data_IF_844060311328
#
_entry.id   IF_844060311328
#
_cell.length_a   1.000
_cell.length_b   1.000
_cell.length_c   1.000
_cell.angle_alpha   90.00
_cell.angle_beta   90.00
_cell.angle_gamma   90.00
#
_symmetry.space_group_name_H-M   'P 1'
#
loop_
_entity.id
_entity.type
_entity.pdbx_description
1 polymer ?
#
# COMPACT_ATOMS: atom_id res chain seq x y z
N UNK A 1 61.76 15.59 2.28
CA UNK A 1 61.84 15.33 0.97
C UNK A 1 60.25 15.20 0.51
N UNK A 2 60.43 16.30 -0.62
CA UNK A 2 59.38 16.92 -1.20
C UNK A 2 58.51 16.26 -2.36
N UNK A 3 57.69 15.50 -2.11
CA UNK A 3 56.58 14.58 -3.05
C UNK A 3 56.26 15.50 -3.77
N UNK A 4 57.05 15.66 -5.23
CA UNK A 4 56.39 16.20 -6.50
C UNK A 4 55.47 14.92 -7.21
N UNK A 5 54.37 14.89 -7.07
CA UNK A 5 53.10 14.12 -7.53
C UNK A 5 52.90 15.07 -8.97
N UNK A 6 52.85 13.78 -9.68
CA UNK A 6 52.61 14.47 -11.27
C UNK A 6 51.61 15.36 -11.85
N UNK A 7 52.45 15.87 -12.41
CA UNK A 7 50.50 17.08 -12.64
C UNK A 7 49.25 16.14 -13.34
N UNK A 8 49.85 15.10 -14.10
CA UNK A 8 48.74 14.45 -14.83
C UNK A 8 47.81 13.13 -13.81
N UNK A 9 47.96 13.09 -12.44
CA UNK A 9 47.55 12.96 -11.43
C UNK A 9 46.56 14.09 -10.85
N UNK A 10 46.17 15.06 -11.07
CA UNK A 10 45.53 16.16 -10.53
C UNK A 10 44.28 15.78 -11.27
N UNK A 11 43.57 16.20 -12.54
CA UNK A 11 42.65 15.65 -13.31
C UNK A 11 41.91 14.16 -12.29
N UNK A 12 42.57 13.61 -12.47
CA UNK A 12 42.37 11.89 -11.49
C UNK A 12 41.38 12.01 -10.69
N UNK A 13 41.75 12.74 -9.25
CA UNK A 13 41.59 13.25 -8.03
C UNK A 13 40.56 14.07 -8.12
N UNK A 14 40.75 14.83 -8.89
CA UNK A 14 39.36 15.97 -8.99
C UNK A 14 38.05 15.06 -9.59
N UNK A 15 38.17 14.29 -10.40
CA UNK A 15 37.27 12.95 -11.19
C UNK A 15 36.63 12.54 -10.21
N UNK A 16 37.63 11.81 -9.15
CA UNK A 16 37.11 10.86 -8.29
C UNK A 16 36.45 12.04 -7.02
N UNK A 17 36.59 12.96 -6.40
CA UNK A 17 36.16 14.02 -6.15
C UNK A 17 34.63 14.31 -6.01
N UNK A 18 34.54 14.61 -7.75
CA UNK A 18 33.15 14.95 -8.03
C UNK A 18 32.66 13.39 -7.95
N UNK A 19 33.18 12.49 -8.24
CA UNK A 19 32.45 10.87 -8.07
C UNK A 19 31.58 10.62 -6.65
N UNK A 20 32.27 11.42 -5.98
CA UNK A 20 32.06 10.84 -4.20
C UNK A 20 30.74 11.92 -3.88
N UNK A 21 30.68 13.07 -4.49
CA UNK A 21 29.80 13.53 -4.45
C UNK A 21 28.38 13.29 -5.09
N UNK A 22 28.60 12.73 -6.38
CA UNK A 22 27.51 12.17 -7.02
C UNK A 22 26.83 10.83 -5.83
N UNK A 23 27.71 9.94 -5.02
CA UNK A 23 27.46 9.57 -4.71
C UNK A 23 26.99 9.18 -2.78
N UNK A 24 27.44 10.26 -2.61
CA UNK A 24 26.51 10.89 -1.48
C UNK A 24 25.55 11.99 -1.33
N UNK A 25 25.61 12.02 -2.51
CA UNK A 25 23.73 13.07 -3.13
C UNK A 25 22.95 12.11 -3.21
N UNK A 26 22.43 10.86 -3.56
CA UNK A 26 21.58 10.04 -2.92
C UNK A 26 20.95 10.13 -1.47
N UNK A 27 20.11 10.95 -1.57
CA UNK A 27 19.56 11.68 -0.33
C UNK A 27 18.61 10.45 0.93
N UNK A 28 19.00 9.12 0.33
CA UNK A 28 19.04 7.95 1.30
C UNK A 28 18.68 8.12 2.89
N UNK A 29 18.23 8.77 3.99
CA UNK A 29 18.05 8.84 5.03
C UNK A 29 17.84 7.08 5.55
N UNK A 30 18.24 6.36 6.45
CA UNK A 30 17.74 5.43 6.94
C UNK A 30 16.74 5.89 7.49
N UNK A 31 15.16 5.41 7.34
CA UNK A 31 14.17 5.82 7.81
C UNK A 31 14.03 5.41 9.19
N UNK A 32 14.42 6.02 10.13
CA UNK A 32 14.14 6.27 11.62
C UNK A 32 13.14 5.39 11.99
N UNK A 33 13.68 4.30 13.04
CA UNK A 33 12.53 3.43 13.94
C UNK A 33 11.57 4.26 13.98
N UNK A 34 10.14 2.94 13.63
CA UNK A 34 9.05 4.01 13.76
C UNK A 34 8.67 4.49 14.91
N UNK A 35 8.97 5.68 15.47
CA UNK A 35 8.82 6.11 16.64
C UNK A 35 6.65 6.28 16.60
N UNK A 36 6.54 5.33 16.54
CA UNK A 36 4.92 5.10 17.59
C UNK A 36 4.85 5.87 18.58
N UNK A 37 4.43 7.30 18.74
CA UNK A 37 3.78 8.08 19.77
C UNK A 37 3.40 7.24 20.58
N UNK A 38 2.92 7.26 21.76
CA UNK A 38 2.39 6.22 22.71
C UNK A 38 0.79 5.85 22.71
N UNK A 39 0.24 7.57 21.86
CA UNK A 39 -1.10 7.66 21.77
C UNK A 39 -1.55 6.34 21.26
N UNK A 40 -0.88 5.80 19.94
CA UNK A 40 -1.40 4.49 19.27
C UNK A 40 -0.45 3.09 19.26
N UNK A 41 -0.05 3.24 20.80
CA UNK A 41 0.27 1.84 21.28
C UNK A 41 0.13 1.34 21.84
N UNK A 42 -1.18 1.26 22.09
CA UNK A 42 -2.75 0.33 22.43
C UNK A 42 -3.58 0.88 21.01
N UNK A 43 -4.23 -0.49 20.14
CA UNK A 43 -5.33 -0.24 19.65
C UNK A 43 -6.25 -1.76 19.58
N UNK A 44 -7.79 -1.87 19.31
CA UNK A 44 -8.27 -3.10 19.26
C UNK A 44 -8.54 -3.64 17.65
N UNK A 45 -8.57 -4.57 17.50
CA UNK A 45 -8.40 -5.56 16.11
C UNK A 45 -9.81 -6.02 15.81
N UNK A 46 -10.48 -5.38 15.41
CA UNK A 46 -12.24 -6.27 14.80
C UNK A 46 -12.33 -6.71 13.57
N UNK A 47 -12.90 -7.94 13.10
CA UNK A 47 -13.44 -8.27 12.10
C UNK A 47 -14.57 -8.71 11.71
N UNK A 48 -15.09 -8.70 10.72
CA UNK A 48 -16.53 -9.90 10.13
C UNK A 48 -15.85 -11.13 10.14
N UNK A 49 -14.55 -11.41 9.65
CA UNK A 49 -14.42 -13.05 10.24
C UNK A 49 -12.99 -13.10 10.84
N UNK A 50 -13.08 -13.50 11.77
CA UNK A 50 -12.23 -13.16 13.32
C UNK A 50 -11.46 -14.75 12.57
N UNK A 51 -11.66 -15.20 11.78
CA UNK A 51 -10.46 -16.47 11.71
C UNK A 51 -10.10 -16.38 10.01
N UNK A 52 -10.13 -15.46 9.26
CA UNK A 52 -10.22 -15.11 8.11
C UNK A 52 -8.28 -14.97 7.95
N UNK A 53 -8.04 -15.52 7.23
CA UNK A 53 -6.17 -15.33 7.23
C UNK A 53 -5.83 -13.89 6.81
N UNK A 54 -6.03 -13.19 6.46
CA UNK A 54 -6.40 -11.76 6.19
C UNK A 54 -6.02 -11.01 7.89
N UNK A 55 -7.33 -11.49 8.50
CA UNK A 55 -7.12 -10.84 10.04
C UNK A 55 -5.90 -11.21 10.46
N UNK A 56 -5.48 -12.50 10.87
CA UNK A 56 -4.47 -13.06 11.38
C UNK A 56 -3.12 -12.18 10.54
N UNK A 57 -2.87 -11.95 9.43
CA UNK A 57 -2.00 -11.42 8.83
C UNK A 57 -1.85 -9.78 9.47
N UNK A 58 -3.00 -9.22 9.33
CA UNK A 58 -3.28 -7.99 10.22
C UNK A 58 -2.48 -7.61 11.34
N UNK A 59 -3.36 -8.66 12.39
CA UNK A 59 -2.96 -8.75 13.64
C UNK A 59 -1.35 -9.44 13.95
N UNK A 60 -0.98 -10.06 13.07
CA UNK A 60 0.95 -10.37 13.12
C UNK A 60 1.46 -9.09 12.83
N UNK A 61 0.94 -8.42 11.68
CA UNK A 61 1.47 -6.97 11.52
C UNK A 61 1.51 -6.08 12.30
N UNK A 62 0.46 -5.56 12.95
CA UNK A 62 0.31 -4.68 14.36
C UNK A 62 1.51 -4.70 15.64
N UNK A 63 1.31 -6.12 16.20
CA UNK A 63 2.20 -7.07 17.03
C UNK A 63 3.56 -6.85 16.07
N UNK A 64 3.99 -6.75 14.83
CA UNK A 64 6.04 -6.78 14.50
C UNK A 64 5.91 -5.18 14.71
N UNK A 65 5.01 -4.10 14.49
CA UNK A 65 5.47 -2.82 14.74
C UNK A 65 4.66 -1.93 16.04
N UNK A 66 5.35 -3.29 17.15
CA UNK A 66 4.97 -3.09 18.67
C UNK A 66 3.63 -2.55 19.41
N UNK A 67 2.47 -2.55 18.34
CA UNK A 67 1.27 -2.14 18.51
C UNK A 67 0.67 -3.44 19.40
N UNK A 68 0.43 -3.22 20.40
CA UNK A 68 -0.46 -3.54 22.02
C UNK A 68 -1.80 -3.81 21.42
N UNK A 69 -2.16 -4.94 21.35
CA UNK A 69 -3.54 -4.93 20.68
C UNK A 69 -4.27 -5.42 22.28
N UNK A 70 -5.76 -4.98 22.58
CA UNK A 70 -6.54 -4.51 23.55
C UNK A 70 -7.67 -5.05 22.91
N UNK A 71 -8.48 -5.49 24.40
CA UNK A 71 -10.40 -6.08 23.67
C UNK A 71 -10.68 -4.28 23.48
N UNK A 72 -11.92 -4.40 22.38
CA UNK A 72 -12.54 -3.04 22.25
C UNK A 72 -13.04 -2.56 23.50
N UNK A 73 -13.14 -1.28 23.23
CA UNK A 73 -13.68 -0.13 24.25
C UNK A 73 -13.38 1.05 23.57
N UNK A 74 -14.97 2.13 23.70
CA UNK A 74 -15.15 3.31 23.46
C UNK A 74 -13.77 4.27 23.59
N UNK A 75 -12.95 3.70 24.70
CA UNK A 75 -11.82 5.10 24.58
C UNK A 75 -9.98 4.52 24.20
N UNK A 76 -10.77 3.41 23.33
CA UNK A 76 -9.56 3.04 22.27
C UNK A 76 -9.70 2.77 21.25
N UNK A 77 -8.49 3.05 20.37
CA UNK A 77 -8.82 3.17 18.78
C UNK A 77 -9.42 1.44 17.94
N UNK A 78 -9.99 1.77 17.12
CA UNK A 78 -10.26 0.29 16.83
C UNK A 78 -10.00 0.18 14.80
N UNK A 79 -9.44 -0.52 14.84
CA UNK A 79 -9.34 -1.07 13.30
C UNK A 79 -10.65 -2.23 12.98
N UNK A 80 -11.19 -1.74 12.53
CA UNK A 80 -12.10 -3.04 11.80
C UNK A 80 -12.22 -3.65 10.20
N UNK A 81 -11.63 -4.88 10.43
CA UNK A 81 -11.62 -5.02 8.80
C UNK A 81 -13.09 -5.36 8.38
N UNK A 82 -13.62 -5.01 6.78
CA UNK A 82 -14.80 -5.19 6.65
C UNK A 82 -15.22 -6.36 6.16
N UNK A 83 -13.62 -6.96 5.10
CA UNK A 83 -13.51 -7.90 4.15
C UNK A 83 -13.04 -7.73 3.48
N UNK A 84 -12.61 -8.91 2.78
CA UNK A 84 -12.14 -9.32 1.64
C UNK A 84 -12.39 -9.66 0.51
N UNK A 85 -12.03 -9.69 -0.50
CA UNK A 85 -12.44 -9.95 -1.95
C UNK A 85 -11.72 -10.36 -2.89
N UNK A 86 -11.91 -11.26 -3.55
CA UNK A 86 -10.83 -11.57 -4.80
C UNK A 86 -11.57 -11.48 -5.99
N UNK A 87 -10.84 -10.91 -7.44
CA UNK A 87 -11.65 -10.98 -8.44
C UNK A 87 -10.70 -11.49 -9.62
N UNK A 88 -11.56 -12.34 -10.70
CA UNK A 88 -10.30 -12.70 -11.84
C UNK A 88 -10.64 -12.24 -13.10
N UNK A 89 -9.93 -11.95 -14.33
CA UNK A 89 -9.98 -11.27 -15.44
C UNK A 89 -9.21 -12.22 -16.51
N UNK A 90 -8.99 -12.38 -17.42
CA UNK A 90 -8.59 -12.98 -18.49
C UNK A 90 -7.78 -11.69 -19.25
N UNK A 91 -6.53 -11.21 -19.13
CA UNK A 91 -5.52 -10.21 -19.62
C UNK A 91 -5.35 -10.66 -21.47
N UNK A 92 -5.11 -11.81 -21.80
CA UNK A 92 -4.60 -12.27 -22.91
C UNK A 92 -5.06 -13.77 -23.64
N UNK A 93 -4.95 -13.65 -24.41
CA UNK A 93 -5.48 -15.00 -25.19
C UNK A 93 -4.19 -15.81 -26.35
N UNK A 94 -4.23 -16.75 -26.28
CA UNK A 94 -3.43 -17.57 -26.93
C UNK A 94 -4.19 -17.61 -28.54
N UNK A 95 -3.50 -18.03 -29.40
CA UNK A 95 -4.07 -17.92 -30.76
C UNK A 95 -5.46 -19.44 -31.01
N UNK A 96 -5.28 -20.12 -30.14
CA UNK A 96 -6.85 -20.96 -30.16
C UNK A 96 -7.87 -20.35 -28.73
N UNK A 97 -7.66 -18.60 -28.95
CA UNK A 97 -9.07 -18.56 -28.19
C UNK A 97 -8.96 -18.92 -26.55
N UNK A 98 -8.16 -19.01 -26.15
CA UNK A 98 -7.63 -19.48 -24.74
C UNK A 98 -7.42 -18.48 -23.96
N UNK A 99 -7.56 -18.73 -22.67
CA UNK A 99 -7.23 -17.44 -22.41
C UNK A 99 -5.85 -17.98 -21.94
N UNK A 100 -4.83 -17.42 -21.97
CA UNK A 100 -3.33 -16.97 -21.46
C UNK A 100 -2.63 -16.62 -20.49
N UNK A 101 -2.93 -15.54 -19.75
CA UNK A 101 -3.05 -14.65 -18.93
C UNK A 101 -4.42 -14.14 -17.99
N UNK A 102 -4.03 -14.47 -16.74
CA UNK A 102 -5.43 -14.37 -16.09
C UNK A 102 -4.74 -13.06 -14.59
N UNK A 103 -5.39 -12.06 -14.45
CA UNK A 103 -4.98 -11.16 -13.53
C UNK A 103 -5.94 -11.23 -12.19
N UNK A 104 -5.30 -11.56 -11.26
CA UNK A 104 -6.21 -11.36 -10.14
C UNK A 104 -6.58 -10.08 -9.24
N UNK A 105 -6.99 -9.81 -8.44
CA UNK A 105 -7.43 -8.20 -7.94
C UNK A 105 -8.11 -8.81 -6.60
N UNK A 106 -7.39 -8.13 -5.75
CA UNK A 106 -7.44 -8.54 -4.00
C UNK A 106 -7.89 -7.01 -3.91
N UNK A 107 -8.94 -7.29 -3.10
CA UNK A 107 -9.67 -5.70 -2.35
C UNK A 107 -9.83 -6.47 -1.13
N UNK A 108 -9.64 -5.58 -0.06
CA UNK A 108 -9.91 -5.56 1.56
C UNK A 108 -10.55 -4.00 1.53
N UNK A 109 -11.90 -3.94 2.22
CA UNK A 109 -12.02 -2.37 2.72
C UNK A 109 -12.11 -3.03 4.39
N UNK A 110 -11.66 -1.58 5.35
CA UNK A 110 -11.73 -1.62 6.53
C UNK A 110 -11.97 -0.24 7.11
N UNK A 111 -12.06 -0.06 7.81
CA UNK A 111 -12.47 0.94 9.22
C UNK A 111 -11.34 1.41 10.00
N UNK A 112 -11.13 2.65 10.33
CA UNK A 112 -10.33 2.81 11.42
C UNK A 112 -11.11 4.25 12.22
N UNK A 113 -11.68 4.07 13.53
CA UNK A 113 -12.58 4.49 14.21
C UNK A 113 -11.21 5.14 14.98
N UNK A 114 -11.33 6.29 15.66
CA UNK A 114 -10.26 6.92 16.71
C UNK A 114 -11.10 7.67 17.62
N UNK A 115 -11.32 7.63 18.99
CA UNK A 115 -12.03 8.17 19.99
C UNK A 115 -12.31 9.71 19.82
N UNK A 116 -12.79 10.73 19.60
CA UNK A 116 -12.96 12.12 19.90
C UNK A 116 -12.45 12.48 18.56
N UNK A 117 -12.14 11.70 17.40
CA UNK A 117 -11.96 11.96 16.11
C UNK A 117 -12.37 11.89 15.11
N UNK A 118 -13.37 10.30 15.33
CA UNK A 118 -14.46 10.03 14.54
C UNK A 118 -13.90 8.87 13.36
N UNK A 119 -14.47 8.67 12.77
CA UNK A 119 -14.24 6.85 12.07
C UNK A 119 -13.73 7.28 10.62
N UNK A 120 -13.29 6.70 10.08
CA UNK A 120 -12.74 6.80 8.33
C UNK A 120 -12.87 5.34 7.88
N UNK A 121 -13.56 5.17 6.41
CA UNK A 121 -13.38 4.01 6.00
C UNK A 121 -12.28 4.39 4.56
N UNK A 122 -11.22 2.92 4.57
CA UNK A 122 -10.33 2.86 3.76
C UNK A 122 -10.46 1.75 2.86
N UNK A 123 -9.76 1.28 1.46
CA UNK A 123 -9.41 0.15 0.81
C UNK A 123 -8.18 0.09 0.70
N UNK A 124 -7.68 -0.75 0.39
CA UNK A 124 -6.89 -1.49 -0.23
C UNK A 124 -6.83 -2.43 -1.28
N UNK A 125 -6.28 -2.13 -2.58
CA UNK A 125 -6.56 -3.39 -3.64
C UNK A 125 -5.01 -3.65 -3.93
N UNK A 126 -4.64 -4.99 -4.21
CA UNK A 126 -3.29 -5.28 -5.03
C UNK A 126 -4.04 -6.36 -5.82
N UNK A 127 -2.97 -6.55 -7.31
CA UNK A 127 -3.12 -6.94 -8.38
C UNK A 127 -2.23 -7.28 -9.01
N UNK A 128 -2.50 -8.95 -9.26
CA UNK A 128 -1.13 -9.57 -9.84
C UNK A 128 -1.42 -10.20 -10.99
N UNK A 129 -0.76 -10.56 -11.80
CA UNK A 129 -1.02 -11.45 -13.03
C UNK A 129 -0.03 -12.61 -13.31
N UNK A 130 -0.43 -13.78 -13.65
CA UNK A 130 -0.34 -15.25 -13.85
C UNK A 130 -0.46 -15.93 -15.08
N UNK A 131 0.52 -16.69 -15.85
CA UNK A 131 -0.07 -17.51 -17.16
C UNK A 131 -0.93 -18.65 -16.55
N UNK A 132 -1.87 -18.96 -17.59
CA UNK A 132 -2.46 -20.33 -18.14
C UNK A 132 -2.01 -21.22 -18.28
N UNK A 133 -2.21 -22.22 -17.81
CA UNK A 133 -1.91 -23.77 -18.55
C UNK A 133 -3.08 -25.10 -18.58
N UNK A 134 -3.40 -25.28 -19.62
CA UNK A 134 -4.47 -26.62 -19.16
C UNK A 134 -3.87 -27.18 -19.01
N UNK A 135 -3.06 -27.96 -19.23
CA UNK A 135 -2.20 -28.99 -19.55
C UNK A 135 -1.86 -29.54 -17.93
N UNK A 136 -1.71 -28.39 -16.77
CA UNK A 136 -1.33 -28.37 -15.69
C UNK A 136 -2.21 -27.69 -14.56
N UNK A 137 -3.37 -27.56 -14.98
CA UNK A 137 -4.29 -27.46 -13.98
C UNK A 137 -4.07 -27.05 -12.42
N UNK A 138 -3.78 -28.79 -12.27
CA UNK A 138 -3.75 -28.82 -10.88
C UNK A 138 -2.50 -28.14 -10.27
N UNK A 139 -1.41 -27.73 -11.34
CA UNK A 139 -0.20 -27.01 -10.49
C UNK A 139 -0.60 -25.62 -10.84
N UNK A 140 -1.30 -24.95 -11.48
CA UNK A 140 -1.78 -23.76 -11.75
C UNK A 140 -3.15 -23.44 -10.80
N UNK A 141 -3.70 -24.18 -10.02
CA UNK A 141 -4.26 -23.70 -9.11
C UNK A 141 -3.85 -23.14 -7.58
N UNK A 142 -2.47 -24.08 -7.58
CA UNK A 142 -1.71 -23.96 -5.97
C UNK A 142 -0.65 -22.95 -6.34
N UNK A 143 -0.15 -22.39 -7.71
CA UNK A 143 0.44 -21.25 -8.07
C UNK A 143 -0.75 -20.08 -7.72
N UNK A 144 -1.88 -20.18 -8.34
CA UNK A 144 -2.63 -19.10 -8.04
C UNK A 144 -3.05 -18.78 -6.24
N UNK A 145 -3.00 -20.05 -5.69
CA UNK A 145 -3.31 -19.78 -4.06
C UNK A 145 -2.47 -19.26 -3.52
N UNK A 146 -0.79 -19.77 -4.05
CA UNK A 146 0.14 -19.03 -3.68
C UNK A 146 0.17 -17.49 -3.51
N UNK A 147 -0.11 -17.32 -4.79
CA UNK A 147 -0.42 -15.52 -5.34
C UNK A 147 -1.06 -15.13 -4.59
N UNK A 148 -2.50 -15.70 -4.14
CA UNK A 148 -3.49 -14.81 -3.35
C UNK A 148 -2.93 -14.71 -1.59
N UNK A 149 -2.21 -15.93 -1.25
CA UNK A 149 -1.86 -15.59 -0.16
C UNK A 149 -0.68 -14.67 -0.02
N UNK A 150 0.22 -14.29 -1.64
CA UNK A 150 1.46 -13.82 -0.73
C UNK A 150 0.42 -12.27 -1.42
N UNK A 151 -0.52 -11.79 -1.87
CA UNK A 151 -1.47 -10.49 -2.18
C UNK A 151 -2.26 -10.12 -0.87
N UNK A 152 -2.66 -10.99 -0.01
CA UNK A 152 -2.81 -10.65 1.14
C UNK A 152 -2.02 -10.37 2.44
N UNK A 153 -0.80 -10.99 2.12
CA UNK A 153 0.45 -10.22 3.26
C UNK A 153 0.95 -8.77 2.48
N UNK A 154 0.79 -9.00 1.49
CA UNK A 154 0.58 -7.40 1.00
C UNK A 154 0.07 -6.07 0.86
N UNK A 155 -1.66 -6.39 0.79
CA UNK A 155 -2.62 -5.64 1.80
C UNK A 155 -2.55 -5.50 3.12
N UNK A 156 -2.09 -6.31 3.75
CA UNK A 156 -1.89 -6.37 5.54
C UNK A 156 -1.11 -5.81 5.77
N UNK A 157 0.36 -5.49 4.86
CA UNK A 157 1.29 -4.53 4.83
C UNK A 157 1.03 -2.98 4.51
N UNK A 158 0.01 -2.91 3.66
CA UNK A 158 -0.42 -1.70 3.31
C UNK A 158 -1.60 -0.75 4.30
N UNK A 159 -2.04 -1.76 4.59
CA UNK A 159 -3.12 -1.42 5.70
C UNK A 159 -2.23 -1.05 7.12
N UNK A 160 -1.52 -1.60 7.61
CA UNK A 160 -0.37 -0.71 8.45
C UNK A 160 0.50 0.13 8.20
N UNK A 161 0.84 0.61 6.45
CA UNK A 161 1.29 1.93 6.60
C UNK A 161 0.13 3.01 6.31
N UNK A 162 -0.77 2.71 5.87
CA UNK A 162 -1.81 3.69 5.29
C UNK A 162 -2.21 4.13 6.92
N UNK A 163 -2.42 3.21 7.71
CA UNK A 163 -2.96 3.62 9.50
C UNK A 163 -1.46 4.52 10.23
N UNK A 164 -0.43 3.91 9.73
CA UNK A 164 0.95 5.13 10.11
C UNK A 164 0.35 6.33 9.76
N UNK A 165 0.52 6.45 8.27
CA UNK A 165 0.43 7.75 7.65
C UNK A 165 -0.93 8.72 8.43
N UNK A 166 -2.13 8.02 8.51
CA UNK A 166 -3.18 8.61 9.38
C UNK A 166 -2.83 9.47 10.97
N UNK A 167 -1.88 8.66 11.45
CA UNK A 167 -1.26 9.19 12.45
C UNK A 167 -1.06 10.61 12.46
N UNK A 168 -0.05 10.84 11.18
CA UNK A 168 0.92 12.10 11.11
C UNK A 168 0.08 13.42 10.52
N UNK A 169 -1.29 12.89 9.98
CA UNK A 169 -2.30 14.13 9.73
C UNK A 169 -3.34 14.85 11.00
N UNK A 170 -3.19 13.45 12.13
CA UNK A 170 -4.14 13.62 12.91
C UNK A 170 -3.68 14.75 14.36
N UNK A 171 -2.72 15.71 14.31
CA UNK A 171 -2.34 17.01 14.51
C UNK A 171 -3.31 18.16 14.65
N UNK A 172 -3.79 18.03 13.36
CA UNK A 172 -4.71 19.15 13.10
C UNK A 172 -6.40 19.20 13.35
N UNK A 173 -6.65 17.79 13.95
CA UNK A 173 -7.99 17.52 14.66
C UNK A 173 -8.71 17.19 13.54
N UNK A 174 -8.51 16.87 11.92
CA UNK A 174 -9.75 17.05 11.11
C UNK A 174 -8.73 15.98 10.15
N UNK A 175 -9.62 14.94 9.67
CA UNK A 175 -9.62 14.24 8.68
C UNK A 175 -9.96 14.85 7.99
N UNK A 176 -8.47 15.56 7.17
CA UNK A 176 -8.27 16.20 5.54
C UNK A 176 -9.39 15.07 4.87
N UNK A 177 -10.05 14.95 4.15
CA UNK A 177 -10.62 14.38 2.99
C UNK A 177 -9.84 14.86 1.98
N UNK A 178 -9.03 13.68 1.85
CA UNK A 178 -7.91 13.48 0.72
C UNK A 178 -9.14 12.87 -0.45
N UNK A 179 -9.72 13.46 -0.99
CA UNK A 179 -10.47 13.15 -2.49
C UNK A 179 -9.51 13.03 -3.27
N UNK A 180 -9.78 11.69 -4.15
CA UNK A 180 -8.99 11.46 -5.04
C UNK A 180 -9.99 10.97 -5.83
N UNK A 181 -10.44 12.49 -6.41
CA UNK A 181 -11.73 12.66 -7.02
C UNK A 181 -10.55 13.02 -8.75
N UNK A 182 -10.57 11.86 -9.51
CA UNK A 182 -10.35 12.23 -10.59
C UNK A 182 -11.00 13.35 -11.52
N UNK A 183 -10.53 14.08 -11.96
CA UNK A 183 -10.44 15.30 -13.55
C UNK A 183 -11.11 14.16 -13.99
N UNK A 184 -12.74 14.47 -14.21
CA UNK A 184 -13.27 14.20 -15.48
C UNK A 184 -14.96 14.30 -15.41
N UNK A 185 -15.31 14.89 -16.72
CA UNK A 185 -16.84 15.49 -16.72
C UNK A 185 -17.24 16.73 -16.10
N UNK A 186 -17.09 17.58 -16.24
CA UNK A 186 -18.39 18.96 -16.12
C UNK A 186 -17.78 20.04 -17.72
N UNK A 187 -17.75 18.56 -18.48
CA UNK A 187 -17.58 19.98 -20.09
C UNK A 187 -18.73 19.21 -20.98
N UNK A 188 -20.29 18.87 -20.70
CA UNK A 188 -20.69 18.81 -21.07
C UNK A 188 -22.05 19.28 -21.26
N UNK A 189 -22.15 20.54 -20.77
CA UNK A 189 -23.38 21.08 -20.01
C UNK A 189 -23.02 22.21 -20.70
N UNK A 190 -23.14 22.82 -21.93
CA UNK A 190 -22.96 24.09 -22.74
C UNK A 190 -23.53 23.88 -24.89
N UNK A 191 -24.14 23.01 -24.72
CA UNK A 191 -25.02 22.97 -26.04
C UNK A 191 -27.08 22.57 -26.18
N UNK A 192 -26.96 23.01 -24.77
CA UNK A 192 -28.94 23.53 -25.18
C UNK A 192 -29.38 24.18 -24.45
N UNK A 193 -29.01 25.42 -24.83
CA UNK A 193 -30.00 26.77 -24.86
C UNK A 193 -29.15 28.53 -25.63
N UNK A 194 -29.98 28.40 -26.46
CA UNK A 194 -29.98 29.76 -27.48
C UNK A 194 -30.52 29.26 -28.36
N UNK A 195 -31.80 29.15 -28.83
CA UNK A 195 -33.08 29.86 -29.74
C UNK A 195 -34.02 29.02 -29.77
N UNK A 196 -35.01 29.57 -28.83
CA UNK A 196 -36.50 29.67 -29.44
C UNK A 196 -36.64 31.29 -29.25
N UNK A 197 -36.82 31.57 -30.72
CA UNK A 197 -37.87 32.33 -31.36
C UNK A 197 -37.89 31.49 -33.05
#
# INVERSE_FOLDING_TARGET
MRFILPVTTRPLLILLLIASTFLAGCGFHLRGDYDIPEELSMMSLTSNDQYSTLTRLVKGQLRMNEIQLVEPASNVANLHLNGESLSERTLSLYQNTRAAEKELTFNTSYRVTIPEVGTRTFSTSVTRSYLDNPLTALAKSAEREMIVDEMRKLAASQIIRQMARLKASIPNGNFEETDSNVQTQSELDNSNTINML
#
